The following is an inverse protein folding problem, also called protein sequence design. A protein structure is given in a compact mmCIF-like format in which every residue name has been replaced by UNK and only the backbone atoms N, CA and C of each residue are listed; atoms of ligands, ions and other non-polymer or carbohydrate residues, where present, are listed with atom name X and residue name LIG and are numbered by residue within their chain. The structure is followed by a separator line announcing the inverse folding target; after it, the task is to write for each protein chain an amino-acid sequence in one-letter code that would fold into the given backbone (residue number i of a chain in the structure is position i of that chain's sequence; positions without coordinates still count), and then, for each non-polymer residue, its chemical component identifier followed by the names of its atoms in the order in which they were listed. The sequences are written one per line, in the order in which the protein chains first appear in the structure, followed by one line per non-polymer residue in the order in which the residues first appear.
data_IF_111850883231
#
_entry.id   IF_111850883231
#
_cell.length_a   1.000
_cell.length_b   1.000
_cell.length_c   1.000
_cell.angle_alpha   90.00
_cell.angle_beta   90.00
_cell.angle_gamma   90.00
#
_symmetry.space_group_name_H-M   'P 1'
#
loop_
_entity.id
_entity.type
_entity.pdbx_description
1 polymer ?
#
# COMPACT_ATOMS: atom_id res chain seq x y z
N UNK A 1 15.52 11.22 -29.85
CA UNK A 1 16.43 10.21 -30.64
C UNK A 1 17.81 10.78 -30.89
N UNK A 2 18.82 9.76 -29.76
CA UNK A 2 19.91 9.25 -30.16
C UNK A 2 20.35 8.21 -29.61
N UNK A 3 20.33 6.82 -30.01
CA UNK A 3 21.09 5.48 -29.81
C UNK A 3 21.70 6.52 -29.50
N UNK A 4 22.19 5.59 -28.21
CA UNK A 4 23.35 5.31 -27.63
C UNK A 4 24.23 4.22 -27.95
N UNK A 5 24.55 3.76 -29.42
CA UNK A 5 25.42 2.90 -29.88
C UNK A 5 26.90 2.75 -28.74
N UNK A 6 26.86 1.65 -28.57
CA UNK A 6 27.93 1.20 -27.82
C UNK A 6 29.20 0.53 -29.06
N UNK A 7 29.80 1.37 -29.22
CA UNK A 7 30.96 0.76 -29.97
C UNK A 7 32.17 0.43 -29.00
N UNK A 8 32.28 -1.04 -29.66
CA UNK A 8 33.28 -1.66 -29.84
C UNK A 8 34.10 -1.38 -30.86
N UNK A 9 35.24 -0.78 -30.11
CA UNK A 9 36.32 -0.11 -31.03
C UNK A 9 37.66 -1.62 -30.44
N UNK A 10 38.20 -1.97 -31.59
CA UNK A 10 38.49 -2.87 -32.66
C UNK A 10 40.38 -2.39 -32.10
N UNK A 11 40.77 -2.91 -31.18
CA UNK A 11 42.55 -2.60 -31.49
C UNK A 11 43.37 -3.89 -31.66
N UNK A 12 44.35 -3.39 -33.09
CA UNK A 12 45.59 -3.96 -33.48
C UNK A 12 46.54 -3.34 -32.41
N UNK A 13 47.01 -4.30 -31.65
CA UNK A 13 48.70 -4.50 -31.54
C UNK A 13 49.32 -3.49 -31.55
N UNK A 14 49.85 -3.04 -30.10
CA UNK A 14 51.61 -3.00 -29.96
C UNK A 14 51.63 -3.40 -29.13
N UNK A 15 52.97 -4.59 -28.84
CA UNK A 15 53.27 -5.26 -27.47
C UNK A 15 54.01 -4.80 -26.55
N UNK A 16 53.01 -4.88 -25.44
CA UNK A 16 53.37 -5.44 -23.79
C UNK A 16 52.00 -5.61 -23.42
N UNK A 17 52.82 -7.03 -22.85
CA UNK A 17 51.40 -7.82 -21.91
C UNK A 17 51.16 -7.02 -20.91
N UNK A 18 49.93 -6.28 -20.96
CA UNK A 18 49.39 -5.85 -19.76
C UNK A 18 48.12 -6.56 -19.90
N UNK A 19 47.76 -7.65 -19.17
CA UNK A 19 46.56 -8.78 -18.80
C UNK A 19 45.85 -7.39 -18.12
N UNK A 20 44.96 -6.73 -18.49
CA UNK A 20 43.79 -6.41 -17.91
C UNK A 20 42.75 -7.06 -17.76
N UNK A 21 42.96 -7.78 -17.02
CA UNK A 21 41.51 -8.88 -16.54
C UNK A 21 40.50 -8.12 -16.59
N UNK A 22 40.22 -8.57 -17.90
CA UNK A 22 38.23 -7.57 -18.59
C UNK A 22 37.33 -8.67 -17.59
N UNK A 23 36.37 -8.08 -16.87
CA UNK A 23 36.25 -8.38 -15.75
C UNK A 23 35.07 -9.81 -16.22
N UNK A 24 34.71 -11.00 -15.85
CA UNK A 24 33.87 -11.97 -16.61
C UNK A 24 32.43 -11.48 -16.82
N UNK A 25 32.29 -11.72 -17.91
CA UNK A 25 30.47 -11.51 -18.38
C UNK A 25 29.67 -11.55 -17.33
N UNK A 26 29.56 -12.90 -16.57
CA UNK A 26 29.41 -13.19 -14.74
C UNK A 26 29.61 -11.76 -14.24
N UNK A 27 30.65 -11.49 -13.83
CA UNK A 27 30.55 -10.80 -12.61
C UNK A 27 30.30 -9.36 -13.21
N UNK A 28 29.63 -8.42 -14.56
CA UNK A 28 29.63 -8.03 -15.18
C UNK A 28 28.03 -7.80 -14.95
N UNK A 29 27.50 -9.07 -15.22
CA UNK A 29 25.77 -8.57 -14.73
C UNK A 29 25.69 -8.89 -13.09
N UNK A 30 26.37 -9.28 -12.35
CA UNK A 30 26.36 -9.69 -11.07
C UNK A 30 26.44 -7.51 -10.69
N UNK A 31 27.25 -7.03 -10.52
CA UNK A 31 27.69 -5.58 -10.37
C UNK A 31 26.50 -5.00 -11.49
N UNK A 32 25.71 -5.25 -12.07
CA UNK A 32 24.60 -3.81 -13.39
C UNK A 32 23.47 -4.84 -11.92
N UNK A 33 23.43 -5.93 -11.51
CA UNK A 33 21.96 -6.29 -10.87
C UNK A 33 22.20 -5.70 -9.34
N UNK A 34 23.11 -5.78 -8.83
CA UNK A 34 23.69 -4.96 -7.24
C UNK A 34 23.23 -3.58 -7.47
N UNK A 35 23.91 -2.83 -8.82
CA UNK A 35 23.34 -1.56 -8.88
C UNK A 35 21.93 -1.14 -9.09
N UNK A 36 21.43 -1.62 -9.85
CA UNK A 36 20.15 -1.70 -10.25
C UNK A 36 19.11 -2.01 -9.02
N UNK A 37 19.63 -3.00 -7.77
CA UNK A 37 19.20 -3.33 -6.72
C UNK A 37 19.30 -2.04 -5.88
N UNK A 38 20.14 -1.20 -5.95
CA UNK A 38 20.97 -0.31 -4.84
C UNK A 38 19.86 0.65 -5.41
N UNK A 39 19.87 0.85 -6.68
CA UNK A 39 18.82 2.46 -7.44
C UNK A 39 17.56 2.17 -6.80
N UNK A 40 16.89 0.72 -7.23
CA UNK A 40 15.27 0.68 -6.79
C UNK A 40 14.99 0.89 -5.21
N UNK A 41 16.43 0.41 -5.03
CA UNK A 41 15.67 0.46 -3.36
C UNK A 41 15.97 2.11 -2.43
N UNK A 42 16.79 2.87 -2.98
CA UNK A 42 16.93 4.16 -3.24
C UNK A 42 15.84 4.67 -3.41
N UNK A 43 15.21 4.39 -4.73
CA UNK A 43 13.83 5.40 -5.33
C UNK A 43 12.55 4.60 -4.24
N UNK A 44 12.41 3.58 -3.57
CA UNK A 44 11.28 2.97 -2.49
C UNK A 44 11.64 3.73 -1.59
N UNK A 45 12.67 3.87 -1.08
CA UNK A 45 12.73 5.01 0.68
C UNK A 45 12.48 6.56 -0.26
N UNK A 46 12.64 7.42 -0.98
CA UNK A 46 12.53 8.74 -1.93
C UNK A 46 10.58 8.83 -1.72
N UNK A 47 9.96 7.31 -2.41
CA UNK A 47 8.52 7.64 -2.67
C UNK A 47 8.05 7.60 -1.10
N UNK A 48 8.74 6.75 -0.19
CA UNK A 48 7.93 6.76 1.06
C UNK A 48 8.06 8.06 1.45
N UNK A 49 9.19 8.63 1.88
CA UNK A 49 9.56 10.03 2.88
C UNK A 49 8.47 10.88 1.98
N UNK A 50 8.49 10.84 0.39
CA UNK A 50 7.61 11.72 -0.64
C UNK A 50 6.48 11.79 0.31
N UNK A 51 5.68 10.74 0.67
CA UNK A 51 4.16 10.05 1.07
C UNK A 51 3.69 10.52 2.06
N UNK A 52 5.02 11.21 2.75
CA UNK A 52 4.54 11.13 4.41
C UNK A 52 4.84 13.18 4.54
N UNK A 53 4.88 13.69 3.54
CA UNK A 53 4.89 15.31 3.44
C UNK A 53 3.55 15.93 2.96
N UNK A 54 3.40 17.49 2.99
CA UNK A 54 2.29 17.95 2.34
C UNK A 54 2.62 17.32 0.93
N UNK A 55 1.31 16.71 0.17
CA UNK A 55 1.94 16.37 -1.45
C UNK A 55 0.58 16.83 -2.27
N UNK A 56 0.74 17.21 -3.39
CA UNK A 56 0.18 18.10 -4.70
C UNK A 56 -0.33 16.76 -5.60
N UNK A 57 -1.54 16.42 -5.82
CA UNK A 57 -1.79 15.80 -7.13
C UNK A 57 -1.57 16.21 -8.35
N UNK A 58 -0.72 16.17 -9.34
CA UNK A 58 -0.70 16.24 -10.68
C UNK A 58 -1.66 15.46 -11.54
N UNK A 59 -2.53 15.78 -11.94
CA UNK A 59 -3.39 15.46 -13.51
C UNK A 59 -2.58 15.92 -14.70
N UNK A 60 -2.28 15.03 -15.58
CA UNK A 60 -1.83 15.34 -16.80
C UNK A 60 -2.69 14.65 -17.86
N UNK A 61 -2.82 15.48 -18.63
CA UNK A 61 -4.07 15.32 -20.04
C UNK A 61 -2.69 15.21 -21.51
N UNK A 62 -2.99 14.22 -21.76
CA UNK A 62 -1.87 13.77 -23.19
C UNK A 62 -3.03 14.09 -24.49
N UNK A 63 -2.34 14.23 -25.52
CA UNK A 63 -2.47 14.23 -26.69
C UNK A 63 -3.58 12.93 -27.24
N UNK A 64 -3.37 11.91 -26.64
CA UNK A 64 -4.41 10.61 -27.16
C UNK A 64 -5.57 11.00 -26.04
N UNK A 65 -6.08 11.59 -25.04
CA UNK A 65 -7.01 11.53 -24.60
C UNK A 65 -6.73 10.99 -23.15
N UNK A 66 -5.70 10.46 -22.73
CA UNK A 66 -5.30 9.73 -22.14
C UNK A 66 -4.42 10.95 -20.78
N UNK A 67 -5.82 10.63 -19.50
CA UNK A 67 -4.85 10.95 -18.25
C UNK A 67 -4.43 10.09 -16.83
N UNK A 68 -3.14 10.31 -16.79
CA UNK A 68 -2.14 10.20 -15.74
C UNK A 68 -2.50 10.96 -14.44
N UNK A 69 -2.63 10.51 -13.13
CA UNK A 69 -1.74 11.08 -11.69
C UNK A 69 -0.78 10.46 -12.08
N UNK A 70 -0.21 11.97 -10.72
CA UNK A 70 1.19 12.02 -10.21
C UNK A 70 0.75 12.60 -8.82
N UNK A 71 1.90 12.33 -7.97
CA UNK A 71 2.18 12.48 -6.61
C UNK A 71 3.57 13.12 -6.58
N UNK A 72 3.78 14.29 -6.10
CA UNK A 72 4.72 14.92 -5.88
C UNK A 72 4.87 15.90 -4.52
N UNK A 73 5.70 16.76 -3.96
CA UNK A 73 5.76 16.98 -2.72
C UNK A 73 5.75 18.56 -3.53
N UNK A 74 4.41 19.02 -2.38
CA UNK A 74 4.23 20.50 -2.40
C UNK A 74 5.43 21.81 -2.00
N UNK A 75 5.71 22.33 -3.62
CA UNK A 75 7.05 23.09 -3.28
C UNK A 75 6.84 23.97 -4.53
N UNK A 76 7.49 25.00 -4.72
CA UNK A 76 6.96 25.96 -6.26
C UNK A 76 8.07 25.59 -7.28
N UNK A 77 9.55 24.87 -7.18
CA UNK A 77 10.36 24.33 -7.85
C UNK A 77 9.85 23.17 -8.09
N UNK A 78 9.41 21.92 -7.02
CA UNK A 78 8.51 20.86 -7.99
C UNK A 78 7.32 20.89 -8.85
N UNK A 79 6.71 22.31 -8.41
CA UNK A 79 5.52 22.57 -9.48
C UNK A 79 6.33 22.76 -10.70
N UNK A 80 6.99 23.90 -10.79
CA UNK A 80 7.87 24.44 -11.75
C UNK A 80 8.65 23.26 -12.57
N UNK A 81 9.25 22.34 -11.99
CA UNK A 81 9.81 21.30 -12.50
C UNK A 81 9.33 20.22 -13.05
N UNK A 82 8.04 19.55 -12.56
CA UNK A 82 7.09 18.73 -12.82
C UNK A 82 6.18 19.10 -14.08
N UNK A 83 5.83 20.54 -14.30
CA UNK A 83 4.98 21.35 -15.61
C UNK A 83 5.98 21.33 -16.71
N UNK A 84 7.78 21.20 -16.40
CA UNK A 84 8.74 21.11 -16.99
C UNK A 84 8.92 19.87 -17.58
N UNK A 85 9.26 18.63 -17.03
CA UNK A 85 8.98 17.84 -17.01
C UNK A 85 7.78 17.16 -18.19
N UNK A 86 6.55 17.35 -17.59
CA UNK A 86 5.96 16.52 -18.56
C UNK A 86 5.50 17.52 -19.51
N UNK A 87 5.51 18.63 -19.93
CA UNK A 87 5.62 19.31 -21.21
C UNK A 87 5.48 18.79 -23.02
N UNK A 88 6.08 17.77 -23.25
CA UNK A 88 6.44 17.18 -24.27
C UNK A 88 5.22 16.25 -23.99
N UNK A 89 4.44 15.42 -23.50
CA UNK A 89 3.24 14.63 -23.93
C UNK A 89 2.08 15.27 -22.95
N UNK A 90 1.66 17.04 -22.49
CA UNK A 90 0.91 17.26 -21.97
C UNK A 90 0.10 18.42 -22.59
N UNK A 91 -1.11 18.00 -23.22
CA UNK A 91 -1.96 19.59 -23.54
C UNK A 91 -2.47 20.45 -22.30
N UNK A 92 -3.13 19.89 -21.61
CA UNK A 92 -3.15 20.34 -20.09
C UNK A 92 -2.93 19.71 -18.61
N UNK A 93 -2.07 20.44 -18.22
CA UNK A 93 -1.74 19.70 -16.72
C UNK A 93 -2.78 20.86 -15.44
N UNK A 94 -3.33 19.64 -14.71
CA UNK A 94 -4.31 20.31 -13.27
C UNK A 94 -3.21 19.69 -12.26
N UNK A 95 -3.30 20.92 -11.72
CA UNK A 95 -2.34 20.88 -9.84
C UNK A 95 -3.74 20.70 -8.88
N UNK A 96 -3.85 19.91 -7.81
CA UNK A 96 -5.00 19.85 -6.96
C UNK A 96 -4.22 19.65 -5.32
N UNK A 97 -4.63 19.99 -4.30
CA UNK A 97 -4.17 19.67 -2.98
C UNK A 97 -5.15 17.82 -3.08
N UNK A 98 -4.80 17.68 -1.82
CA UNK A 98 -5.13 16.30 -1.51
C UNK A 98 -6.96 15.95 -1.28
N UNK A 99 -7.80 17.63 -1.25
CA UNK A 99 -8.71 17.64 -0.84
C UNK A 99 -9.41 17.94 -2.49
N UNK A 100 -8.97 17.89 -3.27
CA UNK A 100 -9.27 18.20 -4.58
C UNK A 100 -9.85 19.39 -5.16
N UNK A 101 -8.87 20.82 -3.93
CA UNK A 101 -9.07 21.85 -4.40
C UNK A 101 -8.09 22.10 -5.59
N UNK A 102 -8.27 23.00 -6.60
CA UNK A 102 -7.51 23.50 -7.60
C UNK A 102 -6.45 24.18 -7.00
N UNK A 103 -5.05 24.49 -6.79
CA UNK A 103 -4.13 25.24 -6.95
C UNK A 103 -3.32 25.74 -8.31
N UNK A 104 -3.24 25.23 -9.32
CA UNK A 104 -3.40 25.70 -10.47
C UNK A 104 -3.54 25.00 -12.06
N UNK A 105 -3.91 25.39 -12.65
CA UNK A 105 -3.58 24.87 -14.09
C UNK A 105 -3.22 25.44 -15.38
N UNK A 106 -2.57 24.51 -16.67
CA UNK A 106 -1.68 25.00 -16.99
C UNK A 106 -2.45 24.59 -18.96
N UNK A 107 -2.13 25.61 -19.79
CA UNK A 107 -1.86 24.72 -20.94
C UNK A 107 -0.72 24.72 -21.47
N UNK A 108 0.11 23.62 -21.93
CA UNK A 108 1.26 22.94 -22.01
C UNK A 108 2.09 23.45 -20.85
N UNK A 109 2.75 23.90 -21.20
CA UNK A 109 4.05 24.55 -20.30
C UNK A 109 3.56 26.16 -19.59
N UNK A 110 2.98 26.25 -20.37
CA UNK A 110 2.28 28.00 -19.41
C UNK A 110 1.29 28.26 -18.65
N UNK A 111 1.38 28.58 -17.18
CA UNK A 111 0.16 28.27 -16.50
C UNK A 111 -0.82 29.29 -16.91
N UNK A 112 -1.95 28.76 -16.70
CA UNK A 112 -3.58 29.42 -17.42
C UNK A 112 -4.61 30.33 -16.39
N UNK A 113 -4.63 29.36 -14.90
CA UNK A 113 -4.98 29.68 -13.42
C UNK A 113 -4.58 29.36 -12.57
N UNK A 114 -3.94 30.60 -11.28
CA UNK A 114 -3.83 29.83 -10.05
C UNK A 114 -4.44 31.13 -9.42
N UNK A 115 -4.99 30.26 -8.57
CA UNK A 115 -6.27 31.42 -7.20
C UNK A 115 -5.14 32.01 -6.65
N UNK A 116 -4.19 31.61 -5.91
CA UNK A 116 -3.40 31.98 -5.05
C UNK A 116 -1.89 32.91 -5.95
N UNK A 117 -1.99 34.14 -5.67
CA UNK A 117 -1.15 34.71 -6.52
C UNK A 117 0.51 35.42 -5.78
N UNK A 118 -0.15 35.06 -4.25
CA UNK A 118 1.59 34.92 -4.05
C UNK A 118 2.49 33.76 -4.34
N UNK A 119 1.79 32.62 -3.77
CA UNK A 119 2.26 31.53 -5.08
C UNK A 119 2.76 31.42 -6.59
N UNK A 120 1.55 31.81 -6.90
CA UNK A 120 1.95 31.96 -8.68
C UNK A 120 3.01 32.70 -8.83
N UNK A 121 3.92 34.09 -8.17
CA UNK A 121 4.68 34.64 -8.25
C UNK A 121 5.92 33.95 -7.93
N UNK A 122 5.95 32.98 -6.89
CA UNK A 122 6.75 31.82 -6.19
C UNK A 122 7.24 31.33 -7.76
N UNK A 123 5.93 30.50 -7.80
CA UNK A 123 6.29 29.31 -9.08
C UNK A 123 6.68 29.82 -10.70
N UNK A 124 6.67 31.08 -10.57
CA UNK A 124 6.86 31.87 -11.82
C UNK A 124 8.32 31.92 -11.48
N UNK A 125 8.75 32.67 -10.48
CA UNK A 125 10.09 32.48 -10.34
C UNK A 125 11.74 31.60 -10.26
N UNK A 126 10.67 30.49 -10.24
CA UNK A 126 11.43 28.83 -10.70
C UNK A 126 11.02 28.23 -12.04
N UNK A 127 9.75 29.14 -12.71
CA UNK A 127 9.53 28.36 -13.64
C UNK A 127 10.03 28.84 -14.84
N UNK A 128 9.56 30.59 -15.01
CA UNK A 128 10.49 30.76 -16.04
C UNK A 128 11.91 31.31 -16.62
N UNK A 129 12.59 30.76 -16.11
CA UNK A 129 14.04 30.60 -16.38
C UNK A 129 14.41 29.20 -16.83
N UNK A 130 13.63 28.19 -16.38
CA UNK A 130 13.20 26.52 -17.02
C UNK A 130 12.80 26.63 -18.73
N UNK A 131 11.60 27.59 -18.86
CA UNK A 131 11.38 27.91 -19.99
C UNK A 131 11.92 28.42 -20.98
N UNK A 132 12.93 29.57 -20.85
CA UNK A 132 13.92 30.45 -21.19
C UNK A 132 15.28 29.00 -21.89
N UNK A 133 15.36 28.19 -20.58
CA UNK A 133 16.54 27.44 -20.87
C UNK A 133 18.18 28.08 -20.52
N UNK A 134 17.34 28.58 -19.31
CA UNK A 134 18.81 29.24 -18.25
C UNK A 134 18.80 28.29 -17.28
N UNK A 135 17.76 27.28 -16.86
CA UNK A 135 17.77 26.34 -15.53
C UNK A 135 17.01 25.07 -15.82
N UNK A 136 17.85 24.48 -15.88
CA UNK A 136 17.44 22.82 -16.10
C UNK A 136 16.05 22.46 -14.57
N UNK A 137 15.46 21.71 -15.42
CA UNK A 137 14.47 21.46 -14.09
C UNK A 137 15.05 20.10 -13.20
N UNK A 138 14.21 20.23 -12.16
CA UNK A 138 14.68 19.43 -11.15
C UNK A 138 14.35 18.63 -10.73
N UNK A 139 15.56 17.55 -10.89
CA UNK A 139 14.86 15.82 -10.93
C UNK A 139 13.92 15.67 -9.39
N UNK A 140 12.61 15.42 -9.03
CA UNK A 140 12.22 15.37 -8.16
C UNK A 140 11.87 14.06 -7.87
N UNK A 141 11.49 13.41 -7.07
CA UNK A 141 10.42 12.32 -6.54
C UNK A 141 9.07 12.81 -7.23
N UNK A 142 8.58 11.76 -7.85
CA UNK A 142 7.21 11.89 -8.50
C UNK A 142 6.66 10.08 -8.31
N UNK A 143 5.58 10.42 -7.59
CA UNK A 143 4.80 8.82 -7.50
C UNK A 143 3.84 8.38 -8.35
N UNK A 144 3.49 7.28 -9.27
CA UNK A 144 2.08 7.28 -9.86
C UNK A 144 1.33 7.03 -8.82
N UNK A 145 0.07 6.52 -9.43
CA UNK A 145 -1.25 5.77 -8.26
C UNK A 145 -0.86 4.31 -8.11
N UNK A 146 -0.03 4.01 -8.87
CA UNK A 146 0.02 2.68 -8.34
C UNK A 146 1.11 2.30 -7.60
N UNK A 147 2.18 3.06 -7.75
CA UNK A 147 3.17 3.16 -6.66
C UNK A 147 2.67 3.96 -5.00
N UNK A 148 2.21 4.84 -5.29
CA UNK A 148 1.36 5.65 -4.00
C UNK A 148 0.18 4.31 -3.41
N UNK A 149 -0.36 4.03 -4.01
CA UNK A 149 -1.43 2.95 -3.68
C UNK A 149 -0.62 1.89 -2.70
N UNK A 150 0.09 0.88 -3.86
CA UNK A 150 1.26 -0.12 -3.10
C UNK A 150 1.73 0.60 -1.52
N UNK A 151 2.14 1.88 -1.31
CA UNK A 151 2.69 2.20 -0.26
C UNK A 151 1.97 2.36 0.82
N UNK A 152 0.36 3.49 0.39
CA UNK A 152 -0.58 3.38 1.01
C UNK A 152 -1.42 1.78 1.70
N UNK A 153 -1.22 1.55 0.73
CA UNK A 153 -1.71 -0.33 1.06
C UNK A 153 -0.99 -0.81 2.25
N UNK A 154 0.50 -1.09 1.97
CA UNK A 154 1.29 -1.47 2.71
C UNK A 154 1.04 -1.28 4.25
N UNK A 155 0.81 0.24 4.46
CA UNK A 155 0.91 0.91 6.00
C UNK A 155 -0.17 1.00 6.13
N UNK A 156 -1.27 0.92 5.50
CA UNK A 156 -2.82 0.14 6.38
C UNK A 156 -3.17 -1.23 6.24
N UNK A 157 -2.07 -2.06 5.56
CA UNK A 157 -2.18 -3.31 6.27
C UNK A 157 -2.52 -3.94 7.66
N UNK A 158 -3.82 -4.21 7.49
CA UNK A 158 -3.96 -4.79 8.88
C UNK A 158 -3.36 -6.06 9.48
N UNK A 159 -2.51 -5.35 10.97
CA UNK A 159 -1.91 -6.44 11.37
C UNK A 159 -2.59 -7.21 11.95
N UNK A 160 -2.41 -8.57 11.37
CA UNK A 160 -3.19 -10.34 12.17
C UNK A 160 -2.06 -10.64 12.83
N UNK A 161 -2.85 -11.18 13.93
CA UNK A 161 -2.20 -12.13 14.90
C UNK A 161 -3.10 -13.47 14.79
N UNK A 162 -2.36 -14.52 14.74
CA UNK A 162 -3.26 -16.30 14.61
C UNK A 162 -2.93 -16.72 15.72
N UNK A 163 -4.48 -17.22 16.02
CA UNK A 163 -4.48 -18.14 17.25
C UNK A 163 -5.50 -19.02 17.43
N UNK A 164 -4.13 -20.50 17.37
CA UNK A 164 -4.54 -21.72 16.85
C UNK A 164 -4.74 -22.31 18.32
N UNK A 165 -5.56 -23.39 18.20
CA UNK A 165 -6.14 -24.52 19.58
C UNK A 165 -6.12 -25.50 19.02
N UNK A 166 -5.36 -26.53 19.95
CA UNK A 166 -5.96 -28.09 20.10
C UNK A 166 -5.85 -28.78 21.31
N UNK A 167 -7.10 -29.53 21.61
CA UNK A 167 -7.74 -30.69 22.42
C UNK A 167 -6.82 -31.69 22.66
N UNK A 168 -5.40 -32.03 22.44
CA UNK A 168 -4.61 -32.78 22.55
C UNK A 168 -3.30 -32.00 24.06
N UNK A 169 -2.62 -32.79 24.23
CA UNK A 169 -1.37 -32.76 24.78
C UNK A 169 -0.17 -32.66 24.19
N UNK A 170 -0.12 -32.70 23.32
CA UNK A 170 0.72 -32.78 21.94
C UNK A 170 0.05 -32.37 20.27
N UNK A 171 0.68 -31.86 19.83
CA UNK A 171 0.50 -31.98 18.07
C UNK A 171 1.47 -33.33 17.60
N UNK A 172 0.81 -34.37 17.65
CA UNK A 172 1.96 -35.53 17.34
C UNK A 172 1.32 -35.86 15.58
N UNK A 173 0.23 -34.97 15.18
CA UNK A 173 -0.21 -35.44 13.68
C UNK A 173 -0.37 -34.13 12.71
N UNK A 174 0.64 -33.11 13.72
CA UNK A 174 0.97 -31.91 12.80
C UNK A 174 -1.04 -30.86 12.55
N UNK A 175 -1.29 -31.16 13.58
CA UNK A 175 -2.81 -30.58 13.55
C UNK A 175 -2.47 -28.87 13.73
N UNK A 176 -2.05 -28.74 14.59
CA UNK A 176 -1.63 -26.75 14.30
C UNK A 176 -0.82 -26.49 13.47
N UNK A 177 -0.05 -26.85 12.59
CA UNK A 177 0.67 -26.70 11.19
C UNK A 177 -0.51 -26.58 10.10
N UNK A 178 -1.38 -27.61 10.30
CA UNK A 178 -2.26 -27.22 9.25
C UNK A 178 -3.59 -26.00 9.69
N UNK A 179 -3.46 -25.87 10.89
CA UNK A 179 -4.52 -24.91 10.95
C UNK A 179 -3.78 -23.79 10.62
N UNK A 180 -2.68 -23.43 11.18
CA UNK A 180 -1.53 -22.18 11.20
C UNK A 180 -1.62 -21.79 9.29
N UNK A 181 -1.16 -23.03 8.55
CA UNK A 181 -1.23 -22.79 7.17
C UNK A 181 -2.17 -22.40 6.72
N UNK A 182 -3.83 -22.66 7.03
CA UNK A 182 -4.99 -22.46 6.45
C UNK A 182 -4.98 -20.89 6.96
N UNK A 183 -4.86 -20.52 8.22
CA UNK A 183 -5.33 -19.55 8.73
C UNK A 183 -4.00 -18.16 8.06
N UNK A 184 -2.74 -18.69 7.52
CA UNK A 184 -1.61 -17.98 6.79
C UNK A 184 -2.00 -17.50 5.31
N UNK A 185 -2.97 -18.73 4.57
CA UNK A 185 -3.03 -18.56 3.27
C UNK A 185 -4.41 -17.80 3.12
N UNK A 186 -5.37 -17.69 4.42
CA UNK A 186 -6.45 -16.38 4.61
C UNK A 186 -6.15 -15.31 4.89
N UNK A 187 -5.00 -15.06 5.94
CA UNK A 187 -4.40 -13.88 5.94
C UNK A 187 -3.97 -13.10 4.30
N UNK A 188 -3.43 -13.93 4.10
CA UNK A 188 -2.53 -13.31 2.72
C UNK A 188 -3.82 -12.88 1.44
N UNK A 189 -5.13 -13.67 1.60
CA UNK A 189 -5.99 -13.83 0.63
C UNK A 189 -6.81 -12.33 0.56
N UNK A 190 -6.84 -12.00 2.42
CA UNK A 190 -7.48 -11.06 2.86
C UNK A 190 -6.48 -10.25 2.99
N UNK A 191 -5.21 -10.12 2.25
CA UNK A 191 -3.85 -8.97 2.72
C UNK A 191 -3.63 -8.60 4.14
N UNK A 192 -3.90 -9.43 4.94
CA UNK A 192 -3.39 -9.07 6.30
C UNK A 192 -2.01 -9.21 6.67
N UNK A 193 -1.11 -8.50 7.06
CA UNK A 193 0.19 -8.61 7.71
C UNK A 193 0.23 -9.65 8.94
N UNK A 194 0.74 -10.59 9.19
CA UNK A 194 0.60 -11.68 9.87
C UNK A 194 2.06 -11.15 10.74
N UNK A 195 1.61 -10.55 11.79
CA UNK A 195 2.74 -10.03 12.57
C UNK A 195 2.66 -10.81 13.88
N UNK A 196 2.71 -12.20 14.21
CA UNK A 196 2.63 -13.21 15.54
C UNK A 196 1.54 -14.25 15.22
N UNK A 197 1.63 -15.20 16.57
CA UNK A 197 1.12 -16.42 16.35
C UNK A 197 1.26 -16.29 18.06
N UNK A 198 -0.32 -17.08 18.41
CA UNK A 198 -0.23 -17.58 19.61
C UNK A 198 -1.03 -19.02 19.97
N UNK A 199 -0.49 -20.18 20.21
CA UNK A 199 -0.68 -21.30 20.14
C UNK A 199 -1.20 -21.97 21.94
N UNK A 200 -2.19 -22.67 21.98
CA UNK A 200 -2.70 -23.37 23.52
C UNK A 200 -2.83 -24.57 22.89
N UNK A 201 -1.99 -25.41 24.09
CA UNK A 201 -2.39 -26.79 23.74
C UNK A 201 -2.65 -27.61 25.04
N UNK A 202 -3.86 -28.04 25.08
CA UNK A 202 -4.23 -28.80 26.27
C UNK A 202 -5.79 -29.73 26.03
N UNK A 203 -5.70 -31.37 26.53
CA UNK A 203 -6.21 -32.15 27.17
C UNK A 203 -7.15 -31.70 28.01
N UNK A 204 -8.88 -31.50 27.98
CA UNK A 204 -9.82 -31.62 29.11
C UNK A 204 -9.71 -30.09 29.39
N UNK A 205 -10.16 -29.59 31.40
CA UNK A 205 -10.80 -28.29 31.59
C UNK A 205 -9.56 -27.77 32.35
N UNK A 206 -8.14 -28.18 31.78
CA UNK A 206 -7.13 -27.21 31.88
C UNK A 206 -7.12 -26.10 31.19
N UNK A 207 -7.16 -24.85 31.65
CA UNK A 207 -7.43 -23.23 31.29
C UNK A 207 -5.71 -22.97 31.35
N UNK A 208 -4.69 -23.49 30.87
CA UNK A 208 -3.82 -22.85 30.57
C UNK A 208 -3.24 -22.03 29.12
N UNK A 209 -4.15 -20.87 29.43
CA UNK A 209 -4.32 -20.10 28.07
C UNK A 209 -3.31 -18.99 28.14
N UNK A 210 -2.43 -19.85 28.04
CA UNK A 210 -0.93 -18.84 28.12
C UNK A 210 -1.23 -17.95 26.69
N UNK A 211 -1.08 -18.78 25.49
CA UNK A 211 -1.76 -18.18 24.12
C UNK A 211 -2.90 -16.86 24.11
N UNK A 212 -4.00 -17.27 24.89
CA UNK A 212 -4.78 -15.99 25.16
C UNK A 212 -4.59 -14.95 25.74
N UNK A 213 -3.75 -15.21 26.91
CA UNK A 213 -3.26 -13.97 27.76
C UNK A 213 -2.15 -13.23 27.06
N UNK A 214 -1.37 -13.84 26.21
CA UNK A 214 -0.25 -13.31 25.10
C UNK A 214 -1.47 -12.23 24.06
N UNK A 215 -2.42 -12.55 23.98
CA UNK A 215 -2.88 -11.99 22.52
C UNK A 215 -3.63 -11.09 23.65
N UNK A 216 -3.56 -11.26 24.60
CA UNK A 216 -4.81 -9.98 25.54
C UNK A 216 -3.77 -8.39 25.19
N UNK A 217 -2.50 -9.47 25.97
CA UNK A 217 -1.67 -8.64 25.83
C UNK A 217 -1.03 -7.56 24.64
N UNK A 218 -0.67 -8.40 23.96
CA UNK A 218 -0.43 -7.62 22.14
C UNK A 218 -1.51 -6.90 21.94
N UNK A 219 -3.03 -7.06 22.22
CA UNK A 219 -4.01 -6.45 21.81
C UNK A 219 -3.76 -4.92 22.57
N UNK A 220 -3.91 -5.10 23.94
CA UNK A 220 -3.35 -4.02 24.91
C UNK A 220 -2.45 -3.35 24.41
N UNK A 221 -0.88 -3.71 24.01
CA UNK A 221 0.02 -3.29 23.73
C UNK A 221 -0.37 -1.96 22.20
N UNK A 222 -1.42 -2.29 21.35
CA UNK A 222 -1.57 -1.91 20.25
C UNK A 222 -0.81 -2.80 18.85
N UNK A 223 -0.31 -3.80 19.44
CA UNK A 223 0.53 -4.38 18.51
C UNK A 223 -0.14 -5.21 17.15
N UNK A 224 -1.09 -5.34 17.20
CA UNK A 224 -2.40 -6.06 16.72
C UNK A 224 -3.90 -4.74 16.49
N UNK A 225 -3.95 -5.53 15.02
CA UNK A 225 -5.32 -4.80 14.36
C UNK A 225 -6.87 -5.90 14.21
N UNK A 226 -6.31 -7.18 13.87
CA UNK A 226 -7.04 -8.38 13.82
C UNK A 226 -6.39 -9.17 14.56
N UNK A 227 -7.63 -10.34 14.99
CA UNK A 227 -7.58 -11.81 15.32
C UNK A 227 -8.10 -12.82 14.66
N UNK A 228 -6.85 -14.10 14.34
CA UNK A 228 -7.37 -14.93 13.32
C UNK A 228 -7.71 -16.13 14.30
N UNK A 229 -9.28 -16.41 13.89
CA UNK A 229 -9.38 -18.04 14.37
C UNK A 229 -9.55 -18.98 13.45
N UNK A 230 -9.62 -20.09 13.38
CA UNK A 230 -10.28 -21.04 12.78
C UNK A 230 -11.48 -21.45 13.07
N UNK A 231 -11.85 -21.11 14.49
CA UNK A 231 -13.43 -21.04 15.33
C UNK A 231 -13.52 -20.88 15.95
N UNK A 232 -14.87 -20.51 16.86
CA UNK A 232 -15.24 -20.04 17.43
C UNK A 232 -14.99 -20.57 19.07
N UNK A 233 -14.93 -22.21 18.56
CA UNK A 233 -15.42 -23.08 19.27
C UNK A 233 -13.91 -23.31 20.48
N UNK A 234 -12.79 -22.94 19.60
CA UNK A 234 -11.54 -23.05 19.97
C UNK A 234 -11.39 -21.61 21.14
N UNK A 235 -11.78 -20.62 20.80
CA UNK A 235 -11.13 -19.43 22.14
C UNK A 235 -12.06 -19.94 23.52
N UNK A 236 -13.00 -20.70 23.59
CA UNK A 236 -13.32 -21.61 24.83
C UNK A 236 -15.53 -22.37 24.90
N UNK A 237 -15.31 -22.83 25.47
CA UNK A 237 -16.89 -23.28 25.99
C UNK A 237 -17.60 -22.58 26.66
N UNK A 238 -17.04 -21.85 27.50
CA UNK A 238 -17.59 -21.33 28.10
C UNK A 238 -18.07 -19.85 27.67
N UNK A 239 -19.70 -19.74 27.47
CA UNK A 239 -20.49 -18.17 27.35
C UNK A 239 -20.28 -17.35 27.25
N UNK A 240 -19.91 -16.61 29.08
CA UNK A 240 -19.52 -16.06 29.72
C UNK A 240 -17.99 -15.00 29.37
N UNK A 241 -17.02 -16.16 29.58
CA UNK A 241 -15.49 -15.51 29.56
C UNK A 241 -14.90 -15.61 27.74
N UNK A 242 -16.09 -16.36 26.97
CA UNK A 242 -16.32 -15.73 25.52
C UNK A 242 -16.75 -14.31 25.17
N UNK A 243 -17.86 -14.00 25.66
CA UNK A 243 -18.42 -12.14 25.79
C UNK A 243 -17.38 -11.24 26.38
N UNK A 244 -16.62 -12.08 27.72
CA UNK A 244 -15.76 -10.89 27.90
C UNK A 244 -14.44 -10.50 27.43
N UNK A 245 -14.22 -11.54 26.51
CA UNK A 245 -12.90 -11.30 25.75
C UNK A 245 -13.83 -10.70 24.17
N UNK A 246 -14.85 -11.16 23.61
CA UNK A 246 -14.78 -10.14 22.94
C UNK A 246 -15.41 -8.91 22.67
N UNK A 247 -15.80 -8.96 24.59
CA UNK A 247 -16.08 -7.24 24.84
C UNK A 247 -14.53 -6.37 25.16
N UNK A 248 -13.86 -7.21 25.22
CA UNK A 248 -12.72 -6.76 25.67
C UNK A 248 -11.74 -6.47 24.63
N UNK A 249 -11.80 -7.09 23.07
CA UNK A 249 -11.48 -7.09 22.03
C UNK A 249 -12.22 -6.09 20.90
N UNK A 250 -12.93 -5.42 21.07
CA UNK A 250 -14.02 -4.33 20.59
C UNK A 250 -13.62 -3.17 21.41
N UNK A 251 -13.20 -3.21 22.54
CA UNK A 251 -12.50 -2.09 24.09
C UNK A 251 -11.26 -1.76 22.82
N UNK A 252 -10.59 -2.66 22.61
CA UNK A 252 -9.43 -2.29 22.33
C UNK A 252 -9.09 -2.33 20.47
N UNK A 253 -10.24 -2.26 19.96
CA UNK A 253 -9.90 -1.93 18.77
C UNK A 253 -9.51 -3.08 17.66
N UNK A 254 -10.29 -4.43 17.60
CA UNK A 254 -9.76 -5.59 17.11
C UNK A 254 -11.08 -6.13 16.56
N UNK A 255 -10.20 -6.36 15.07
CA UNK A 255 -11.26 -7.27 14.73
C UNK A 255 -11.46 -9.05 14.51
N UNK A 256 -12.11 -9.58 14.87
CA UNK A 256 -12.10 -10.90 14.84
C UNK A 256 -12.62 -11.61 13.23
N UNK A 257 -11.89 -12.55 13.15
CA UNK A 257 -12.23 -13.10 11.54
C UNK A 257 -11.87 -14.74 11.90
N UNK A 258 -13.13 -15.28 11.41
CA UNK A 258 -12.64 -16.90 11.04
C UNK A 258 -12.85 -17.05 9.65
N UNK A 259 -12.29 -18.18 8.85
CA UNK A 259 -12.47 -18.50 7.48
C UNK A 259 -13.37 -18.88 7.30
N UNK A 260 -14.25 -19.80 8.31
CA UNK A 260 -15.25 -20.21 7.66
C UNK A 260 -16.73 -19.80 8.13
N UNK A 261 -16.88 -18.64 9.00
CA UNK A 261 -17.65 -17.57 9.67
C UNK A 261 -17.78 -16.08 9.39
N UNK A 262 -16.47 -15.12 8.73
CA UNK A 262 -15.95 -14.14 8.25
C UNK A 262 -15.81 -13.17 9.58
N UNK A 263 -16.13 -12.04 9.52
CA UNK A 263 -15.86 -11.30 10.61
C UNK A 263 -16.93 -11.64 11.75
N UNK A 264 -16.43 -11.77 12.77
CA UNK A 264 -17.25 -11.74 13.95
C UNK A 264 -17.60 -11.03 14.88
N UNK A 265 -16.26 -10.14 14.90
CA UNK A 265 -16.17 -8.92 15.70
C UNK A 265 -15.83 -7.83 15.46
N UNK A 266 -16.61 -6.51 15.41
CA UNK A 266 -15.99 -5.41 14.65
C UNK A 266 -15.88 -4.08 15.90
N UNK A 267 -15.19 -3.53 15.70
CA UNK A 267 -14.60 -2.23 15.81
C UNK A 267 -15.01 -0.85 15.70
N UNK A 268 -16.18 -0.54 15.33
CA UNK A 268 -16.92 0.64 15.13
C UNK A 268 -16.27 0.88 13.37
N UNK A 269 -17.18 1.02 12.91
CA UNK A 269 -17.45 1.26 10.82
C UNK A 269 -17.33 3.40 10.99
N UNK A 270 -15.52 3.17 11.16
CA UNK A 270 -15.70 5.00 11.00
C UNK A 270 -13.95 5.31 10.12
N UNK A 271 -13.21 3.75 9.94
CA UNK A 271 -12.02 3.75 9.13
C UNK A 271 -12.39 4.59 7.66
N UNK A 272 -13.77 4.09 7.04
CA UNK A 272 -13.76 4.12 5.76
C UNK A 272 -14.07 6.09 4.91
N UNK A 273 -14.21 6.83 6.15
CA UNK A 273 -14.99 8.28 6.08
C UNK A 273 -13.01 8.82 5.61
N UNK A 274 -12.01 8.34 5.84
CA UNK A 274 -10.72 9.22 6.18
C UNK A 274 -9.86 9.84 4.51
N UNK A 275 -10.63 8.75 3.64
CA UNK A 275 -9.82 8.81 2.35
C UNK A 275 -11.22 8.67 1.44
N UNK A 276 -12.41 9.92 0.93
CA UNK A 276 -12.85 9.61 -0.09
C UNK A 276 -12.39 9.51 -1.33
N UNK A 277 -11.22 9.26 -1.68
CA UNK A 277 -10.75 8.97 -3.25
C UNK A 277 -10.13 7.48 -3.36
N UNK A 278 -9.88 6.94 -2.32
CA UNK A 278 -9.92 5.46 -2.69
C UNK A 278 -10.69 4.36 -2.64
N UNK A 279 -11.74 4.49 -1.97
CA UNK A 279 -13.26 3.95 -1.98
C UNK A 279 -13.52 3.57 -3.54
N UNK A 280 -13.69 4.81 -4.30
CA UNK A 280 -14.19 4.05 -5.23
C UNK A 280 -13.89 2.86 -6.76
N UNK A 281 -12.52 2.82 -6.24
CA UNK A 281 -11.47 1.92 -6.97
C UNK A 281 -11.58 1.06 -6.69
N UNK A 282 -11.50 0.38 -4.67
CA UNK A 282 -11.67 -0.93 -4.38
C UNK A 282 -12.59 -1.87 -4.64
N UNK A 283 -14.05 -1.21 -4.73
CA UNK A 283 -15.24 -1.83 -4.56
C UNK A 283 -15.53 -2.01 -6.16
N UNK A 284 -14.13 -1.58 -7.21
CA UNK A 284 -14.69 -2.01 -8.76
C UNK A 284 -13.79 -3.72 -9.14
N UNK A 285 -13.23 -4.11 -7.89
CA UNK A 285 -12.32 -5.25 -7.69
C UNK A 285 -13.03 -6.45 -7.11
N UNK A 286 -14.14 -6.27 -6.61
CA UNK A 286 -14.98 -7.31 -5.63
C UNK A 286 -15.73 -8.24 -6.76
N UNK A 287 -15.04 -9.42 -7.02
CA UNK A 287 -16.30 -10.59 -7.39
C UNK A 287 -17.73 -10.30 -6.83
N UNK A 288 -18.56 -10.18 -7.58
CA UNK A 288 -19.58 -10.16 -7.00
C UNK A 288 -19.84 -12.18 -7.03
N UNK A 289 -20.31 -12.28 -5.55
CA UNK A 289 -20.34 -13.92 -5.47
C UNK A 289 -22.15 -13.88 -5.98
N UNK A 290 -22.67 -14.84 -6.92
CA UNK A 290 -23.93 -14.91 -6.90
C UNK A 290 -24.04 -15.91 -5.48
N UNK A 291 -24.71 -14.85 -4.70
CA UNK A 291 -26.14 -15.93 -4.30
C UNK A 291 -27.31 -16.43 -4.86
N UNK A 292 -26.87 -17.38 -5.82
CA UNK A 292 -28.37 -18.40 -5.99
C UNK A 292 -28.57 -19.09 -4.65
N UNK A 293 -29.96 -18.66 -4.89
CA UNK A 293 -30.85 -19.88 -3.85
C UNK A 293 -30.90 -19.00 -1.98
N UNK A 294 -32.17 -18.98 -2.38
CA UNK A 294 -33.55 -19.20 -1.11
C UNK A 294 -33.33 -18.31 0.39
N UNK A 295 -33.30 -17.29 0.49
CA UNK A 295 -34.47 -16.56 1.49
C UNK A 295 -35.35 -15.43 0.52
N UNK A 296 -36.61 -16.52 0.14
CA UNK A 296 -38.11 -15.79 0.01
C UNK A 296 -38.38 -14.96 1.38
N UNK A 297 -39.04 -13.72 1.30
CA UNK A 297 -40.00 -13.29 1.58
C UNK A 297 -39.78 -12.79 3.26
N UNK A 298 -39.85 -11.64 3.43
CA UNK A 298 -40.54 -10.63 4.01
C UNK A 298 -39.89 -9.34 4.25
N UNK A 299 -40.86 -8.22 4.51
CA UNK A 299 -40.43 -6.76 4.52
C UNK A 299 -40.92 -6.30 2.99
N UNK A 300 -42.20 -6.23 2.83
CA UNK A 300 -42.77 -5.28 1.91
C UNK A 300 -44.34 -5.05 2.19
N UNK A 301 -44.20 -3.32 2.98
CA UNK A 301 -45.67 -2.82 2.96
C UNK A 301 -46.06 -2.64 4.24
N UNK A 302 -45.23 -1.04 5.01
CA UNK A 302 -45.51 -0.01 5.67
C UNK A 302 -44.63 1.21 5.15
N UNK A 303 -45.84 2.24 4.62
CA UNK A 303 -45.72 3.46 4.41
C UNK A 303 -45.93 4.13 2.71
N UNK A 304 -47.13 4.85 2.78
CA UNK A 304 -47.63 5.33 1.56
C UNK A 304 -48.12 5.58 1.07
N UNK A 305 -49.49 6.20 1.84
CA UNK A 305 -50.66 6.96 1.97
C UNK A 305 -51.06 7.72 3.17
#
# INVERSE_FOLDING_TARGET
MKNKQIFFKSWKLCGKAVFSVLPYPSEIKFKILENIKEEVDMRKEALAELLKKDIIIGHVYGLDGGRQEYYFEKSPSGIASFVMLKKKHAVKIILTDTLDRLMLDTYGEFINCCPDQKYLQEITKELVPMQLGDKEPVEIPIASVEEAQAFWSQESRKRAWIYCRIDAPEDTHGALKGQKKELMDYAEQMGFMVVGEAEDMGGGLDFDCAGLAEVMKVAGDGKMDVLLIKKLDRLGRDTAKLLDLLGGLDQMGIDLYAPLEGLLATHNTTQALRYPGVFTHILRKAPARKSGDSIGQFFCTQQGR
#
